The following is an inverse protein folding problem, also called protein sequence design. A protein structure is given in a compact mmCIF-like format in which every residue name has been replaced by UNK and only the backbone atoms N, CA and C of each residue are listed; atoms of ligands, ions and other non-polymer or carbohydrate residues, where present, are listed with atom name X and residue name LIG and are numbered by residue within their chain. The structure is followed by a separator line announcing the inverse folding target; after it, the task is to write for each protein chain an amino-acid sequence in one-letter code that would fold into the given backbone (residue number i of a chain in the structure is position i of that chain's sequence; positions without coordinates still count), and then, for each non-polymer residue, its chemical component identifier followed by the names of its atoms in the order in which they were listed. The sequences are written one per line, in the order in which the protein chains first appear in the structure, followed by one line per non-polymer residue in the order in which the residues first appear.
data_IF_673416935906
#
_entry.id   IF_673416935906
#
_cell.length_a   1.000
_cell.length_b   1.000
_cell.length_c   1.000
_cell.angle_alpha   90.00
_cell.angle_beta   90.00
_cell.angle_gamma   90.00
#
_symmetry.space_group_name_H-M   'P 1'
#
loop_
_entity.id
_entity.type
_entity.pdbx_description
1 polymer ?
#
# COMPACT_ATOMS: atom_id res chain seq x y z
N UNK A 1 24.23 4.51 -21.22
CA UNK A 1 23.96 3.65 -20.51
C UNK A 1 24.10 3.09 -19.41
N UNK A 2 23.17 3.22 -18.52
CA UNK A 2 22.81 3.12 -17.33
C UNK A 2 23.15 2.03 -16.47
N UNK A 3 23.17 1.71 -15.21
CA UNK A 3 23.10 -0.12 -14.76
C UNK A 3 22.32 0.44 -13.35
N UNK A 4 21.55 -0.85 -12.85
CA UNK A 4 20.70 -0.71 -12.04
C UNK A 4 20.87 -2.02 -11.25
N UNK A 5 20.61 -2.33 -10.13
CA UNK A 5 20.44 -3.59 -9.03
C UNK A 5 18.24 -3.62 -9.54
N UNK A 6 18.43 -4.48 -9.78
CA UNK A 6 16.30 -4.94 -9.67
C UNK A 6 16.34 -5.85 -8.84
N UNK A 7 15.66 -5.95 -8.41
CA UNK A 7 14.44 -6.73 -7.47
C UNK A 7 13.66 -7.29 -7.78
N UNK A 8 13.49 -8.77 -8.21
CA UNK A 8 12.72 -9.58 -9.09
C UNK A 8 11.08 -9.52 -8.29
N UNK A 9 10.26 -9.40 -8.34
CA UNK A 9 9.24 -9.91 -7.67
C UNK A 9 8.96 -11.21 -7.46
N UNK A 10 8.29 -11.27 -6.56
CA UNK A 10 8.10 -12.90 -5.82
C UNK A 10 9.31 -13.64 -5.98
N UNK A 11 10.64 -13.64 -6.16
CA UNK A 11 11.55 -14.07 -6.39
C UNK A 11 12.59 -14.43 -4.95
N UNK A 12 13.22 -15.68 -4.59
CA UNK A 12 13.96 -15.56 -3.59
C UNK A 12 15.34 -15.30 -3.46
N UNK A 13 15.49 -14.31 -4.83
CA UNK A 13 17.10 -13.82 -5.37
C UNK A 13 17.32 -12.70 -5.24
N UNK A 14 18.52 -12.24 -5.13
CA UNK A 14 18.83 -11.29 -4.41
C UNK A 14 18.75 -10.25 -6.01
N UNK A 15 18.96 -9.03 -5.46
CA UNK A 15 19.34 -7.79 -6.55
C UNK A 15 19.96 -8.25 -7.45
N UNK A 16 20.02 -8.23 -8.99
CA UNK A 16 20.49 -8.60 -10.23
C UNK A 16 20.75 -7.11 -10.86
N UNK A 17 22.06 -6.93 -11.09
CA UNK A 17 22.23 -6.29 -12.06
C UNK A 17 21.93 -5.91 -13.79
N UNK A 18 21.37 -4.81 -13.99
CA UNK A 18 20.57 -5.07 -15.30
C UNK A 18 21.14 -3.42 -15.99
N UNK A 19 21.00 -3.47 -17.28
CA UNK A 19 21.60 -2.14 -17.93
C UNK A 19 20.71 -1.56 -18.88
N UNK A 20 20.21 -0.10 -19.05
CA UNK A 20 19.72 0.68 -19.41
C UNK A 20 20.33 2.04 -20.42
N UNK A 21 19.83 2.06 -21.50
CA UNK A 21 19.92 3.41 -22.42
C UNK A 21 19.53 4.23 -21.84
N UNK A 22 18.19 4.37 -20.89
CA UNK A 22 17.29 5.26 -20.49
C UNK A 22 17.75 5.23 -18.65
N UNK A 23 17.41 6.85 -18.70
CA UNK A 23 17.63 7.08 -17.14
C UNK A 23 16.63 6.22 -16.62
N UNK A 24 16.52 5.51 -15.35
CA UNK A 24 15.25 4.87 -14.59
C UNK A 24 15.62 5.59 -13.15
N UNK A 25 14.00 5.58 -12.85
CA UNK A 25 13.72 6.23 -11.08
C UNK A 25 13.87 5.21 -10.94
N UNK A 26 14.76 5.43 -9.19
CA UNK A 26 14.52 4.12 -8.54
C UNK A 26 13.06 3.91 -7.83
N UNK A 27 12.21 2.69 -7.72
CA UNK A 27 10.80 2.48 -7.68
C UNK A 27 10.62 1.67 -8.77
N UNK A 28 11.14 2.55 -9.92
CA UNK A 28 9.92 1.92 -11.40
C UNK A 28 9.71 0.59 -11.13
N UNK A 29 8.84 -0.18 -11.91
CA UNK A 29 8.55 -1.25 -12.41
C UNK A 29 9.02 -1.18 -13.57
N UNK A 30 9.63 -2.69 -13.80
CA UNK A 30 10.49 -2.91 -14.92
C UNK A 30 10.67 -4.44 -15.29
N UNK A 31 10.08 -4.88 -16.60
CA UNK A 31 10.30 -5.84 -17.14
C UNK A 31 11.61 -6.45 -17.52
N UNK A 32 12.08 -7.75 -17.18
CA UNK A 32 13.21 -8.32 -17.53
C UNK A 32 13.33 -9.73 -17.58
N UNK A 33 14.18 -9.89 -18.55
CA UNK A 33 14.61 -11.40 -18.75
C UNK A 33 16.07 -11.78 -17.55
N UNK A 34 15.56 -13.37 -17.29
CA UNK A 34 16.85 -13.92 -16.63
C UNK A 34 17.40 -14.91 -18.03
N UNK A 35 18.47 -13.98 -17.77
CA UNK A 35 19.99 -14.60 -19.12
C UNK A 35 19.18 -15.35 -20.01
N UNK A 36 19.29 -16.96 -20.22
CA UNK A 36 18.30 -17.11 -21.42
C UNK A 36 16.79 -17.89 -21.59
N UNK A 37 16.19 -17.23 -20.49
CA UNK A 37 15.00 -17.47 -20.25
C UNK A 37 13.79 -16.26 -21.41
N UNK A 38 12.70 -17.16 -22.19
CA UNK A 38 12.37 -16.11 -22.88
C UNK A 38 11.04 -15.66 -22.18
N UNK A 39 10.79 -15.78 -20.41
CA UNK A 39 9.65 -15.40 -19.96
C UNK A 39 10.59 -14.51 -19.28
N UNK A 40 9.69 -12.97 -19.08
CA UNK A 40 9.99 -11.64 -18.76
C UNK A 40 9.30 -12.17 -17.43
N UNK A 41 10.06 -10.99 -16.43
CA UNK A 41 9.76 -11.01 -15.16
C UNK A 41 9.35 -9.87 -14.52
N UNK A 42 8.60 -9.35 -13.72
CA UNK A 42 8.53 -8.10 -13.36
C UNK A 42 9.82 -8.09 -11.40
N UNK A 43 9.92 -6.67 -12.04
CA UNK A 43 11.06 -6.26 -11.07
C UNK A 43 11.28 -5.13 -11.27
N UNK A 44 11.71 -4.81 -9.74
CA UNK A 44 11.58 -2.78 -8.89
C UNK A 44 13.04 -2.53 -9.48
N UNK A 45 13.19 -1.43 -9.93
CA UNK A 45 14.71 -0.95 -9.47
C UNK A 45 14.92 -0.48 -8.44
N UNK A 46 15.74 -0.80 -7.55
CA UNK A 46 16.58 -0.22 -6.16
C UNK A 46 17.62 0.35 -5.83
N UNK A 47 18.22 0.16 -7.00
CA UNK A 47 19.67 1.27 -6.77
C UNK A 47 20.36 1.57 -8.16
N UNK A 48 20.87 2.57 -8.64
CA UNK A 48 21.58 3.02 -9.76
C UNK A 48 23.03 2.49 -9.10
N UNK A 49 23.94 2.04 -10.03
CA UNK A 49 25.61 1.54 -9.72
C UNK A 49 25.93 1.97 -10.90
N UNK A 50 27.47 1.52 -10.52
CA UNK A 50 28.67 1.99 -11.50
C UNK A 50 28.70 0.64 -12.40
N UNK A 51 29.22 1.06 -13.74
CA UNK A 51 29.46 0.04 -14.78
C UNK A 51 30.38 -1.09 -14.09
N UNK A 52 29.54 -2.77 -14.31
CA UNK A 52 29.87 -3.55 -13.50
C UNK A 52 31.07 -4.20 -14.58
N UNK A 53 31.55 -5.55 -14.42
CA UNK A 53 32.95 -6.24 -14.84
C UNK A 53 32.45 -6.68 -15.82
N UNK A 54 31.17 -7.51 -15.73
CA UNK A 54 30.87 -8.67 -16.19
C UNK A 54 29.34 -8.17 -17.71
N UNK A 55 28.94 -8.52 -18.28
CA UNK A 55 27.91 -8.17 -19.54
C UNK A 55 26.63 -8.53 -18.66
N UNK A 56 25.96 -7.29 -18.48
CA UNK A 56 24.35 -6.88 -18.48
C UNK A 56 23.25 -7.62 -19.45
N UNK A 57 22.38 -8.01 -19.13
CA UNK A 57 21.19 -7.78 -19.57
C UNK A 57 20.29 -6.70 -19.51
N UNK A 58 19.83 -6.55 -20.73
CA UNK A 58 19.39 -4.84 -21.08
C UNK A 58 17.59 -5.59 -19.91
N UNK A 59 17.44 -4.22 -19.62
CA UNK A 59 16.16 -4.20 -19.27
C UNK A 59 14.72 -4.48 -20.48
N UNK A 60 14.04 -4.81 -20.31
CA UNK A 60 13.03 -5.17 -22.03
C UNK A 60 11.94 -4.14 -21.52
N UNK A 61 11.48 -3.57 -20.70
CA UNK A 61 10.56 -3.04 -21.28
C UNK A 61 10.31 -2.06 -19.11
N UNK A 62 9.89 -0.51 -19.52
CA UNK A 62 9.73 -0.01 -18.61
C UNK A 62 7.94 0.61 -18.13
N UNK A 63 7.49 -0.08 -16.75
CA UNK A 63 5.74 0.31 -17.15
C UNK A 63 5.85 1.56 -16.51
N UNK A 64 4.49 1.91 -16.52
CA UNK A 64 4.66 3.31 -15.76
C UNK A 64 3.97 3.26 -14.48
N UNK A 65 3.90 2.45 -13.57
CA UNK A 65 3.88 1.62 -12.61
C UNK A 65 5.28 1.88 -11.72
N UNK A 66 4.93 2.41 -10.45
CA UNK A 66 5.93 2.60 -9.87
C UNK A 66 5.91 2.42 -8.14
N UNK A 67 7.08 2.23 -7.10
CA UNK A 67 6.81 1.93 -5.65
C UNK A 67 7.68 3.13 -5.05
N UNK A 68 7.02 4.04 -4.25
CA UNK A 68 7.33 5.16 -3.32
C UNK A 68 8.24 4.76 -2.46
N UNK A 69 9.45 5.67 -2.01
CA UNK A 69 10.46 5.50 -0.85
C UNK A 69 10.15 4.84 0.05
N UNK A 70 8.76 5.02 0.46
CA UNK A 70 8.27 4.69 2.16
C UNK A 70 8.35 2.97 1.54
N UNK A 71 7.51 2.75 0.49
CA UNK A 71 7.30 0.74 0.13
C UNK A 71 9.14 0.59 0.24
N UNK A 72 9.54 1.12 -0.40
CA UNK A 72 10.96 0.59 -0.82
C UNK A 72 11.71 0.40 0.88
N UNK A 73 11.64 1.17 1.75
CA UNK A 73 12.08 1.54 2.72
C UNK A 73 11.54 0.41 3.56
N UNK A 74 10.37 0.36 3.48
CA UNK A 74 9.70 -0.85 4.82
C UNK A 74 10.08 -2.35 4.31
N UNK A 75 9.85 -2.57 2.36
CA UNK A 75 10.18 -3.56 1.85
C UNK A 75 11.47 -3.94 2.48
N UNK A 76 13.02 -2.86 2.86
CA UNK A 76 13.86 -3.07 3.18
C UNK A 76 13.71 -3.59 4.72
N UNK A 77 13.13 -3.28 5.21
CA UNK A 77 12.96 -3.44 6.85
C UNK A 77 12.51 -4.73 7.16
N UNK A 78 11.49 -4.99 5.87
CA UNK A 78 10.77 -6.49 6.13
C UNK A 78 11.73 -7.31 5.66
N UNK A 79 12.46 -7.18 4.61
CA UNK A 79 13.53 -8.25 3.94
C UNK A 79 14.57 -8.67 5.01
N UNK A 80 14.89 -7.30 5.83
CA UNK A 80 15.97 -8.18 6.91
C UNK A 80 15.33 -8.73 8.34
N UNK A 81 14.31 -8.06 8.94
CA UNK A 81 13.42 -8.38 10.05
C UNK A 81 12.89 -9.82 9.59
N UNK A 82 12.54 -10.74 8.72
CA UNK A 82 12.01 -11.77 8.03
C UNK A 82 12.60 -12.54 7.15
N UNK A 83 13.77 -12.43 7.02
CA UNK A 83 15.35 -13.22 6.12
C UNK A 83 14.80 -13.23 4.98
N UNK A 84 14.14 -12.87 4.35
CA UNK A 84 13.63 -13.14 2.72
C UNK A 84 14.19 -12.14 1.90
N UNK A 85 13.92 -12.55 0.80
CA UNK A 85 14.54 -11.79 -0.30
C UNK A 85 13.51 -10.07 -0.59
N UNK A 86 14.49 -9.43 -1.01
CA UNK A 86 13.72 -7.33 -1.03
C UNK A 86 12.61 -8.25 -2.09
N UNK A 87 12.49 -8.79 -3.39
CA UNK A 87 11.72 -9.48 -3.98
C UNK A 87 10.40 -9.91 -3.54
N UNK A 88 10.97 -10.52 -2.69
CA UNK A 88 10.01 -11.09 -1.94
C UNK A 88 8.87 -10.42 -1.30
N UNK A 89 9.56 -9.51 -0.95
CA UNK A 89 9.60 -8.16 0.53
C UNK A 89 8.63 -6.94 -0.25
N UNK A 90 8.68 -6.65 -1.46
CA UNK A 90 8.19 -5.83 -2.11
C UNK A 90 7.00 -6.52 -3.14
N UNK A 91 7.06 -7.91 -2.61
CA UNK A 91 5.70 -8.42 -3.65
C UNK A 91 4.24 -8.34 -3.08
N UNK A 92 4.69 -7.45 -1.82
CA UNK A 92 3.30 -7.56 -0.65
C UNK A 92 2.97 -6.41 -1.11
N UNK A 93 3.04 -5.35 -1.60
CA UNK A 93 2.66 -4.29 -2.28
C UNK A 93 1.97 -4.02 -3.65
N UNK A 94 1.25 -3.17 -3.67
CA UNK A 94 0.42 -3.23 -4.86
C UNK A 94 1.18 -1.49 -5.98
N UNK A 95 2.23 -1.90 -6.70
CA UNK A 95 2.25 -0.12 -7.38
C UNK A 95 1.61 0.65 -7.97
N UNK A 96 1.75 1.99 -7.21
CA UNK A 96 1.33 3.31 -7.59
C UNK A 96 1.28 2.89 -8.84
N UNK A 97 -0.03 3.52 -9.65
CA UNK A 97 -0.48 3.98 -11.11
C UNK A 97 -0.03 5.84 -11.27
N UNK A 98 0.09 6.19 -12.06
CA UNK A 98 0.63 7.54 -12.67
C UNK A 98 -1.10 7.84 -12.95
N UNK A 99 -1.97 8.31 -11.93
CA UNK A 99 -3.04 8.54 -12.59
C UNK A 99 -3.46 9.65 -12.17
N UNK A 100 -4.22 10.58 -13.38
CA UNK A 100 -4.14 12.11 -12.88
C UNK A 100 -5.72 11.60 -12.01
N UNK A 101 -5.71 12.53 -10.81
CA UNK A 101 -6.39 12.38 -9.80
C UNK A 101 -7.65 13.38 -10.21
N UNK A 102 -9.02 12.97 -10.44
CA UNK A 102 -10.18 12.99 -10.78
C UNK A 102 -10.74 12.71 -9.79
N UNK A 103 -10.46 13.49 -8.45
CA UNK A 103 -11.44 13.26 -7.53
C UNK A 103 -12.83 13.92 -7.08
N UNK A 104 -13.81 13.90 -7.13
CA UNK A 104 -14.62 14.17 -7.20
C UNK A 104 -15.46 14.13 -5.78
N UNK A 105 -14.93 15.42 -4.80
CA UNK A 105 -15.41 15.53 -3.20
C UNK A 105 -16.63 15.35 -2.96
N UNK A 106 -17.30 13.81 -2.85
CA UNK A 106 -18.37 13.64 -2.21
C UNK A 106 -18.28 13.53 -0.46
N UNK A 107 -19.25 14.61 -0.34
CA UNK A 107 -19.67 14.71 1.65
C UNK A 107 -20.39 13.16 1.89
N UNK A 108 -19.46 12.91 2.33
CA UNK A 108 -20.69 11.53 3.41
C UNK A 108 -20.77 11.99 4.99
N UNK A 109 -21.64 12.19 5.20
CA UNK A 109 -21.97 12.11 6.75
C UNK A 109 -22.93 11.65 7.53
N UNK A 110 -22.69 11.02 8.65
CA UNK A 110 -23.93 10.20 9.11
C UNK A 110 -24.39 11.33 10.17
N UNK A 111 -25.35 10.66 10.54
CA UNK A 111 -26.95 11.32 11.71
C UNK A 111 -25.80 10.94 12.87
N UNK A 112 -24.84 10.53 13.49
CA UNK A 112 -24.03 10.29 14.57
C UNK A 112 -23.78 11.37 14.90
N UNK A 113 -24.52 11.95 16.48
CA UNK A 113 -24.27 12.99 17.27
C UNK A 113 -23.21 12.29 18.56
N UNK A 114 -22.28 13.18 18.55
CA UNK A 114 -21.01 12.54 19.62
C UNK A 114 -21.35 13.14 20.48
N UNK A 115 -21.64 12.92 21.97
CA UNK A 115 -20.99 13.26 23.38
C UNK A 115 -19.60 14.23 23.71
N UNK A 116 -20.24 14.97 24.26
CA UNK A 116 -18.64 16.09 24.71
C UNK A 116 -17.34 15.46 24.84
N UNK A 117 -17.36 14.24 25.49
CA UNK A 117 -16.38 13.50 25.63
C UNK A 117 -15.78 12.63 24.42
N UNK A 118 -17.19 12.38 23.67
CA UNK A 118 -16.21 11.85 22.37
C UNK A 118 -15.37 12.68 21.08
N UNK A 119 -16.58 13.91 21.27
CA UNK A 119 -15.59 15.15 20.65
C UNK A 119 -14.54 15.21 21.34
N UNK A 120 -14.56 15.71 22.27
CA UNK A 120 -12.84 16.00 23.11
C UNK A 120 -11.87 15.04 22.61
N UNK A 121 -12.38 13.53 22.72
CA UNK A 121 -11.12 12.35 22.22
C UNK A 121 -11.15 12.84 21.15
N UNK A 122 -12.28 12.83 19.73
CA UNK A 122 -11.97 13.21 18.21
C UNK A 122 -11.10 14.68 18.25
N UNK A 123 -10.87 15.59 18.55
CA UNK A 123 -10.20 16.39 18.64
C UNK A 123 -9.23 16.40 18.83
N UNK A 124 -8.61 15.77 20.24
CA UNK A 124 -7.44 15.07 20.59
C UNK A 124 -6.80 14.02 19.53
N UNK A 125 -7.33 13.22 19.02
CA UNK A 125 -6.87 12.36 17.69
C UNK A 125 -6.55 13.35 16.56
N UNK A 126 -7.08 14.11 16.30
CA UNK A 126 -6.69 15.23 15.12
C UNK A 126 -5.87 16.14 15.11
N UNK A 127 -5.48 16.29 16.41
CA UNK A 127 -4.27 17.26 16.89
C UNK A 127 -2.58 16.59 16.78
N UNK A 128 -2.89 14.96 17.05
CA UNK A 128 -1.92 14.30 17.16
C UNK A 128 -2.06 13.03 16.22
N UNK A 129 0.11 13.12 15.34
CA UNK A 129 0.32 12.03 14.49
C UNK A 129 -0.17 10.99 15.11
N UNK A 130 0.11 10.23 16.50
CA UNK A 130 -0.39 9.23 17.10
C UNK A 130 -0.95 9.30 18.29
N UNK A 131 -2.01 8.79 18.76
CA UNK A 131 -2.74 8.52 19.89
C UNK A 131 -3.18 7.11 19.75
N UNK A 132 -3.62 6.65 21.42
CA UNK A 132 -4.31 6.00 21.91
C UNK A 132 -5.45 5.99 22.90
N UNK A 133 -6.51 5.43 21.68
CA UNK A 133 -7.91 5.77 22.27
C UNK A 133 -8.62 4.69 23.57
N UNK A 134 -8.44 4.76 24.89
CA UNK A 134 -8.56 3.66 25.96
C UNK A 134 -10.42 4.13 26.64
N UNK A 135 -10.80 3.29 26.20
CA UNK A 135 -12.25 3.28 26.73
C UNK A 135 -12.87 1.93 26.77
N UNK A 136 -14.28 1.57 27.84
CA UNK A 136 -14.65 1.03 28.11
C UNK A 136 -15.38 0.26 27.08
N UNK A 137 -15.88 -1.01 26.89
CA UNK A 137 -16.84 -1.51 25.67
C UNK A 137 -18.00 -0.80 25.67
N UNK A 138 -18.65 -0.75 24.44
CA UNK A 138 -19.86 0.12 24.47
C UNK A 138 -19.56 1.71 24.49
N UNK A 139 -18.63 2.32 25.32
CA UNK A 139 -18.37 3.61 25.46
C UNK A 139 -18.41 4.18 23.98
N UNK A 140 -18.91 4.04 22.68
CA UNK A 140 -19.12 4.24 21.61
C UNK A 140 -17.53 4.96 20.89
N UNK A 141 -16.56 3.73 20.87
CA UNK A 141 -15.56 3.95 20.19
C UNK A 141 -15.70 4.44 18.57
N UNK A 142 -16.54 3.29 18.33
CA UNK A 142 -17.11 3.14 16.89
C UNK A 142 -17.25 4.29 16.07
N UNK A 143 -18.32 5.22 16.69
CA UNK A 143 -19.03 6.21 16.60
C UNK A 143 -17.48 7.42 16.19
N UNK A 144 -16.60 7.52 16.93
CA UNK A 144 -15.83 8.81 17.10
C UNK A 144 -14.71 7.56 15.84
N UNK A 145 -14.27 6.47 15.42
CA UNK A 145 -13.98 5.94 14.05
C UNK A 145 -14.56 6.62 13.08
N UNK A 146 -15.79 6.55 13.12
CA UNK A 146 -16.84 7.02 11.48
C UNK A 146 -16.64 8.10 11.54
N UNK A 147 -16.57 9.14 12.77
CA UNK A 147 -16.36 10.77 12.59
C UNK A 147 -14.94 10.73 11.82
N UNK A 148 -14.15 10.38 13.17
CA UNK A 148 -12.82 10.51 12.03
C UNK A 148 -12.31 9.91 10.55
N UNK A 149 -12.97 9.00 10.11
CA UNK A 149 -13.26 8.46 8.56
C UNK A 149 -13.83 9.43 7.42
N UNK A 150 -15.05 9.95 8.11
CA UNK A 150 -15.46 10.97 7.51
C UNK A 150 -14.73 12.01 7.33
N UNK A 151 -14.09 13.04 7.77
CA UNK A 151 -13.41 13.93 7.61
C UNK A 151 -11.73 13.64 6.75
N UNK A 152 -11.56 12.34 7.35
CA UNK A 152 -10.19 11.62 6.14
C UNK A 152 -11.17 11.59 4.90
N UNK A 153 -12.42 11.22 4.67
CA UNK A 153 -13.23 11.41 3.18
C UNK A 153 -13.24 12.22 2.55
N UNK A 154 -13.68 13.41 3.32
CA UNK A 154 -13.84 14.73 3.03
C UNK A 154 -12.98 15.49 2.58
N UNK A 155 -11.27 15.49 2.81
CA UNK A 155 -10.34 15.58 2.62
C UNK A 155 -9.86 15.00 1.52
N UNK A 156 -10.56 14.23 0.71
CA UNK A 156 -10.06 13.95 -0.68
C UNK A 156 -9.26 12.33 -0.40
N UNK A 157 -8.95 11.98 0.89
CA UNK A 157 -8.52 11.08 1.32
C UNK A 157 -8.57 9.46 1.49
N UNK A 158 -8.16 8.31 1.72
CA UNK A 158 -8.70 6.86 2.50
C UNK A 158 -8.30 6.67 3.78
N UNK A 159 -8.74 6.11 4.21
CA UNK A 159 -8.79 5.53 5.84
C UNK A 159 -8.29 3.77 5.64
N UNK A 160 -8.05 3.71 6.63
CA UNK A 160 -7.63 2.30 6.76
C UNK A 160 -7.96 1.82 8.31
N UNK A 161 -9.19 0.92 8.42
CA UNK A 161 -9.32 0.29 9.86
C UNK A 161 -8.79 -1.06 10.02
N UNK A 162 -8.23 -1.30 10.72
CA UNK A 162 -7.26 -2.86 11.30
C UNK A 162 -8.02 -3.61 12.33
N UNK A 163 -8.51 -4.61 11.80
CA UNK A 163 -9.36 -5.43 13.00
C UNK A 163 -8.98 -6.62 13.33
N UNK A 164 -8.67 -7.02 14.20
CA UNK A 164 -7.47 -7.82 14.90
C UNK A 164 -8.30 -9.56 14.63
N UNK A 165 -9.37 -9.52 14.88
CA UNK A 165 -10.68 -10.94 14.59
C UNK A 165 -11.60 -10.63 13.31
N UNK A 166 -11.39 -11.77 12.51
CA UNK A 166 -12.64 -11.87 11.40
C UNK A 166 -13.78 -11.72 11.94
N UNK A 167 -13.86 -12.54 13.04
CA UNK A 167 -15.93 -12.26 13.41
C UNK A 167 -16.41 -10.99 13.91
N UNK A 168 -15.38 -10.01 14.68
CA UNK A 168 -15.68 -9.07 15.06
C UNK A 168 -15.84 -7.96 13.89
N UNK A 169 -15.43 -8.49 12.46
CA UNK A 169 -15.20 -7.80 11.44
C UNK A 169 -16.66 -7.50 10.61
N UNK A 170 -17.58 -8.58 10.63
CA UNK A 170 -19.17 -8.88 10.32
C UNK A 170 -20.14 -7.39 10.85
N UNK A 171 -19.74 -7.06 11.87
CA UNK A 171 -20.66 -6.37 12.60
C UNK A 171 -19.97 -4.84 11.90
N UNK A 172 -18.68 -4.58 12.42
CA UNK A 172 -17.86 -3.56 12.14
C UNK A 172 -17.87 -3.27 10.30
N UNK A 173 -18.40 -4.00 9.86
CA UNK A 173 -18.88 -3.86 8.16
C UNK A 173 -19.91 -3.31 8.25
N UNK A 174 -20.97 -4.15 8.73
CA UNK A 174 -22.61 -3.61 8.29
C UNK A 174 -22.33 -2.08 9.09
N UNK A 175 -21.72 -2.10 10.46
CA UNK A 175 -21.93 -0.44 11.00
C UNK A 175 -20.96 0.45 9.75
N UNK A 176 -20.05 0.10 9.34
CA UNK A 176 -19.71 1.10 8.41
C UNK A 176 -20.13 0.98 6.80
N UNK A 177 -20.93 -0.06 6.73
CA UNK A 177 -21.64 0.01 5.30
C UNK A 177 -22.76 0.63 5.74
N UNK A 178 -23.66 1.12 6.68
CA UNK A 178 -24.98 2.41 6.59
C UNK A 178 -24.25 3.22 6.13
N UNK A 179 -23.10 4.08 7.36
CA UNK A 179 -22.61 5.07 7.03
C UNK A 179 -22.10 5.30 5.10
N UNK A 180 -21.18 4.70 5.18
CA UNK A 180 -20.21 4.79 3.63
C UNK A 180 -20.48 3.97 2.64
N UNK A 181 -21.44 3.20 2.53
CA UNK A 181 -22.23 2.44 1.46
C UNK A 181 -21.15 1.69 0.85
N UNK A 182 -21.18 1.53 -0.31
CA UNK A 182 -20.20 1.19 -1.44
C UNK A 182 -18.60 1.79 -1.15
N UNK A 183 -18.11 2.88 -0.94
CA UNK A 183 -17.12 3.20 -0.33
C UNK A 183 -15.94 2.10 0.70
N UNK A 184 -16.69 1.20 1.03
CA UNK A 184 -16.05 0.05 1.76
C UNK A 184 -15.31 -0.80 0.79
N UNK A 185 -14.23 -1.14 0.88
CA UNK A 185 -13.47 -2.06 0.48
C UNK A 185 -13.24 -3.17 1.81
N UNK A 186 -13.02 -4.25 1.52
CA UNK A 186 -13.05 -5.27 2.86
C UNK A 186 -11.68 -6.37 2.39
N UNK A 187 -10.63 -6.52 2.87
CA UNK A 187 -9.65 -7.30 2.96
C UNK A 187 -9.40 -8.16 4.05
N UNK A 188 -9.33 -9.52 3.66
CA UNK A 188 -8.81 -10.33 4.40
C UNK A 188 -8.59 -12.15 3.89
N UNK A 189 -7.84 -12.69 4.93
CA UNK A 189 -7.00 -14.31 3.53
C UNK A 189 -8.48 -14.76 3.17
N UNK A 190 -9.75 -15.02 3.38
CA UNK A 190 -10.71 -15.96 2.79
C UNK A 190 -11.46 -14.85 1.30
N UNK A 191 -10.81 -13.77 1.10
CA UNK A 191 -11.71 -13.04 0.17
C UNK A 191 -10.87 -13.54 -1.31
N UNK A 192 -11.20 -13.58 -2.37
CA UNK A 192 -10.54 -13.82 -3.78
C UNK A 192 -9.94 -13.53 -4.29
N UNK A 193 -8.54 -13.84 -4.96
CA UNK A 193 -7.85 -13.16 -5.68
C UNK A 193 -8.25 -12.14 -6.10
N UNK A 194 -9.66 -12.38 -7.61
CA UNK A 194 -10.13 -11.26 -8.65
C UNK A 194 -10.95 -10.24 -7.49
N UNK A 195 -10.95 -10.51 -6.29
CA UNK A 195 -12.07 -9.22 -5.70
C UNK A 195 -10.88 -8.17 -5.24
N UNK A 196 -10.17 -8.98 -4.81
CA UNK A 196 -8.61 -8.20 -3.76
C UNK A 196 -8.16 -7.37 -5.21
N UNK A 197 -7.85 -8.11 -6.85
CA UNK A 197 -7.26 -7.32 -8.05
C UNK A 197 -8.45 -5.94 -8.02
N UNK A 198 -9.73 -6.05 -7.46
CA UNK A 198 -10.63 -5.03 -7.64
C UNK A 198 -10.79 -3.64 -6.64
N UNK A 199 -10.14 -4.12 -5.54
CA UNK A 199 -10.17 -3.28 -4.44
C UNK A 199 -8.94 -2.13 -4.56
N UNK A 200 -7.50 -3.00 -5.56
CA UNK A 200 -6.38 -1.67 -5.30
C UNK A 200 -6.75 -1.03 -6.35
#
# INVERSE_FOLDING_TARGET
MFFYEVALLNSPLEPLTYQSEERINIGSLVEVSLQKRAKLLNGVIVKEVEKPTFKCVTISNITKNFYSSLMLETSQFISTYYVCSLGEALSIYTPFYDVEKTQEQEKIQSDIVLSDEQEKALTFTKKNKTSLLFANTGSGKTEIYIKAIEDVIADGSQSLMLIPEISLSVQMEQRLKKVFKDKIAIWHSKIQKKTKEKII
#
